data_IF_016235550354
#
_entry.id   IF_016235550354
#
_cell.length_a   1.000
_cell.length_b   1.000
_cell.length_c   1.000
_cell.angle_alpha   90.00
_cell.angle_beta   90.00
_cell.angle_gamma   90.00
#
_symmetry.space_group_name_H-M   'P 1'
#
loop_
_entity.id
_entity.type
_entity.pdbx_description
1 polymer ?
#
# COMPACT_ATOMS: atom_id res chain seq x y z
N UNK A 1 16.77 -28.21 23.65
CA UNK A 1 17.94 -28.30 23.03
C UNK A 1 18.23 -29.34 22.15
N UNK A 2 18.38 -29.43 20.84
CA UNK A 2 17.90 -30.54 19.97
C UNK A 2 18.94 -30.17 18.88
N UNK A 3 20.07 -31.14 18.29
CA UNK A 3 21.15 -30.69 17.18
C UNK A 3 20.61 -31.35 16.25
N UNK A 4 20.30 -31.17 14.98
CA UNK A 4 20.51 -32.01 13.94
C UNK A 4 21.35 -30.95 12.74
N UNK A 5 22.19 -31.84 12.29
CA UNK A 5 23.46 -31.78 11.28
C UNK A 5 22.41 -31.17 10.04
N UNK A 6 22.85 -29.75 8.96
CA UNK A 6 22.50 -29.50 8.21
C UNK A 6 23.37 -29.67 7.18
N UNK A 7 23.90 -30.32 6.28
CA UNK A 7 25.17 -30.49 5.43
C UNK A 7 24.70 -29.85 3.88
N UNK A 8 26.12 -28.96 3.61
CA UNK A 8 25.74 -28.15 2.95
C UNK A 8 25.24 -28.72 1.37
N UNK A 9 24.50 -27.97 0.76
CA UNK A 9 23.92 -28.17 -0.49
C UNK A 9 23.65 -27.00 -1.39
N UNK A 10 24.31 -25.98 -1.50
CA UNK A 10 24.90 -25.00 -2.49
C UNK A 10 26.06 -25.20 -3.54
N UNK A 11 24.83 -25.09 -4.97
CA UNK A 11 26.11 -25.20 -5.94
C UNK A 11 25.13 -26.55 -7.12
N UNK A 12 23.74 -25.95 -7.56
CA UNK A 12 23.89 -26.62 -8.96
C UNK A 12 23.27 -25.87 -9.88
N UNK A 13 21.70 -25.47 -9.30
CA UNK A 13 21.17 -24.26 -10.40
C UNK A 13 22.10 -22.93 -10.79
N UNK A 14 22.66 -22.60 -10.10
CA UNK A 14 23.72 -21.35 -10.18
C UNK A 14 24.62 -21.59 -12.16
N UNK A 15 24.91 -22.84 -12.35
CA UNK A 15 25.78 -23.16 -13.29
C UNK A 15 25.39 -23.36 -14.48
N UNK A 16 23.99 -23.62 -14.63
CA UNK A 16 23.62 -23.75 -15.87
C UNK A 16 23.03 -22.71 -16.75
N UNK A 17 22.80 -21.88 -16.03
CA UNK A 17 22.48 -20.41 -16.83
C UNK A 17 23.84 -19.87 -16.96
N UNK A 18 25.04 -19.77 -16.42
CA UNK A 18 26.32 -18.96 -17.21
C UNK A 18 26.64 -19.44 -18.20
N UNK A 19 26.46 -21.31 -18.46
CA UNK A 19 26.96 -21.95 -19.87
C UNK A 19 26.09 -22.06 -20.66
N UNK A 20 24.65 -21.71 -20.60
CA UNK A 20 23.81 -21.58 -21.62
C UNK A 20 24.32 -19.86 -22.46
N UNK A 21 24.35 -18.96 -21.66
CA UNK A 21 24.80 -17.18 -21.76
C UNK A 21 25.91 -17.63 -23.01
N UNK A 22 26.83 -18.05 -22.77
CA UNK A 22 28.63 -18.17 -22.92
C UNK A 22 28.49 -18.87 -24.38
N UNK A 23 27.24 -19.91 -24.93
CA UNK A 23 27.40 -20.34 -26.13
C UNK A 23 26.87 -19.56 -27.40
N UNK A 24 25.96 -18.52 -26.73
CA UNK A 24 24.99 -17.70 -27.55
C UNK A 24 25.34 -16.19 -28.26
N UNK A 25 26.60 -16.35 -28.07
CA UNK A 25 27.98 -15.20 -28.54
C UNK A 25 28.22 -15.12 -29.74
N UNK A 26 28.22 -15.85 -30.45
CA UNK A 26 28.19 -15.89 -31.97
C UNK A 26 27.12 -15.13 -32.77
N UNK A 27 26.68 -14.10 -32.79
CA UNK A 27 26.61 -13.10 -33.79
C UNK A 27 26.20 -11.41 -33.07
N UNK A 28 26.55 -10.48 -34.01
CA UNK A 28 25.91 -9.33 -34.04
C UNK A 28 27.00 -8.82 -33.40
N UNK A 29 27.76 -7.15 -33.74
CA UNK A 29 28.27 -6.30 -33.24
C UNK A 29 28.01 -5.47 -32.14
N UNK A 30 26.46 -5.52 -31.81
CA UNK A 30 25.49 -4.68 -30.91
C UNK A 30 26.68 -5.28 -29.65
N UNK A 31 26.81 -5.72 -29.14
CA UNK A 31 26.95 -6.78 -27.53
C UNK A 31 28.17 -5.85 -27.34
N UNK A 32 29.39 -5.82 -27.47
CA UNK A 32 30.16 -4.98 -26.97
C UNK A 32 30.21 -3.43 -26.88
N UNK A 33 29.20 -3.18 -27.15
CA UNK A 33 28.75 -1.37 -26.69
C UNK A 33 28.17 -1.80 -25.55
N UNK A 34 27.18 -2.43 -25.48
CA UNK A 34 26.56 -2.72 -24.33
C UNK A 34 27.64 -3.21 -22.84
N UNK A 35 28.53 -4.20 -23.51
CA UNK A 35 29.64 -4.58 -22.12
C UNK A 35 30.45 -3.47 -21.69
N UNK A 36 30.70 -2.48 -22.60
CA UNK A 36 31.49 -1.54 -22.41
C UNK A 36 30.65 -0.13 -21.65
N UNK A 37 29.49 0.03 -21.92
CA UNK A 37 29.09 0.87 -20.65
C UNK A 37 28.00 -0.05 -19.38
N UNK A 38 28.46 -1.59 -19.49
CA UNK A 38 28.38 -1.85 -18.40
C UNK A 38 29.60 -2.19 -17.31
N UNK A 39 30.82 -1.72 -18.13
CA UNK A 39 32.25 -1.79 -17.25
C UNK A 39 32.53 -0.50 -16.77
N UNK A 40 32.22 0.18 -17.35
CA UNK A 40 32.50 1.98 -16.55
C UNK A 40 31.14 1.92 -15.75
N UNK A 41 30.07 1.95 -15.45
CA UNK A 41 29.84 1.62 -14.15
C UNK A 41 29.44 1.21 -13.01
N UNK A 42 31.51 0.37 -12.74
CA UNK A 42 31.30 -0.18 -11.67
C UNK A 42 31.78 0.06 -10.55
N UNK A 43 31.44 1.22 -10.26
CA UNK A 43 32.23 2.17 -9.13
C UNK A 43 30.98 2.41 -8.04
N UNK A 44 30.15 2.06 -7.98
CA UNK A 44 28.67 2.43 -7.20
C UNK A 44 27.85 0.48 -7.18
N UNK A 45 28.96 0.19 -6.88
CA UNK A 45 27.89 -1.38 -6.02
C UNK A 45 27.21 -0.71 -5.03
N UNK A 46 26.15 -0.94 -5.16
CA UNK A 46 24.95 -0.96 -4.22
C UNK A 46 24.64 -2.34 -3.81
N UNK A 47 25.98 -2.50 -2.53
CA UNK A 47 26.12 -4.05 -1.76
C UNK A 47 24.93 -3.78 -0.86
N UNK A 48 24.87 -5.58 -1.14
CA UNK A 48 23.34 -5.36 0.22
C UNK A 48 23.48 -5.33 1.48
N UNK A 49 24.23 -4.21 2.04
CA UNK A 49 24.63 -3.44 3.22
C UNK A 49 22.81 -2.40 2.93
N UNK A 50 22.58 -2.24 1.89
CA UNK A 50 20.91 -1.57 1.99
C UNK A 50 20.21 -1.98 2.39
N UNK A 51 19.96 -3.28 2.41
CA UNK A 51 18.80 -3.95 3.16
C UNK A 51 18.70 -4.01 4.51
N UNK A 52 19.21 -3.56 5.11
CA UNK A 52 19.12 -2.65 6.70
C UNK A 52 17.93 -2.82 7.44
N UNK A 53 17.02 -2.60 6.41
CA UNK A 53 15.26 -2.43 6.45
C UNK A 53 14.74 -3.59 6.82
N UNK A 54 15.26 -5.23 6.36
CA UNK A 54 14.60 -6.01 7.15
C UNK A 54 15.45 -6.25 8.39
N UNK A 55 17.02 -6.15 8.42
CA UNK A 55 17.50 -6.02 9.55
C UNK A 55 16.61 -5.17 11.05
N UNK A 56 16.07 -3.85 10.44
CA UNK A 56 15.76 -3.37 11.77
C UNK A 56 13.94 -4.03 11.93
N UNK A 57 13.62 -4.56 10.91
CA UNK A 57 12.05 -5.45 11.70
C UNK A 57 12.05 -6.52 12.54
N UNK A 58 13.58 -7.18 13.00
CA UNK A 58 13.61 -7.81 13.74
C UNK A 58 14.75 -8.18 13.86
N UNK A 59 15.41 -7.81 15.24
CA UNK A 59 15.82 -7.72 16.16
C UNK A 59 15.68 -8.51 17.40
N UNK A 60 15.88 -9.82 17.49
CA UNK A 60 15.71 -10.59 17.86
C UNK A 60 16.63 -11.10 19.00
N UNK A 61 17.12 -9.86 19.54
CA UNK A 61 18.00 -10.04 20.60
C UNK A 61 18.12 -11.15 21.59
N UNK A 62 18.61 -12.37 21.56
CA UNK A 62 19.03 -13.26 22.74
C UNK A 62 19.84 -12.34 24.23
N UNK A 63 19.63 -12.90 25.29
CA UNK A 63 20.22 -12.46 26.14
C UNK A 63 20.18 -11.30 27.11
N UNK A 64 18.72 -11.31 28.07
CA UNK A 64 18.96 -10.38 29.64
C UNK A 64 19.09 -8.65 29.45
N UNK A 65 17.97 -8.54 29.57
CA UNK A 65 17.49 -7.60 30.80
C UNK A 65 18.37 -5.94 30.30
N UNK A 66 17.35 -5.50 29.33
CA UNK A 66 17.30 -3.97 29.21
C UNK A 66 15.68 -3.16 29.72
N UNK A 67 15.54 -2.46 31.57
CA UNK A 67 14.54 -1.83 30.77
C UNK A 67 14.08 -0.55 29.95
N UNK A 68 13.11 -0.19 29.55
CA UNK A 68 12.92 0.57 28.27
C UNK A 68 12.86 2.36 29.27
N UNK A 69 13.21 2.91 29.53
CA UNK A 69 13.58 4.17 29.99
C UNK A 69 12.53 4.89 29.51
N UNK A 70 11.01 5.34 29.79
CA UNK A 70 9.76 6.51 28.86
C UNK A 70 10.96 7.38 28.75
N UNK A 71 10.93 8.43 28.41
CA UNK A 71 11.45 9.98 28.18
C UNK A 71 9.95 10.61 29.03
N UNK A 72 10.57 10.97 30.20
CA UNK A 72 9.36 12.32 30.76
C UNK A 72 9.12 13.45 29.82
N UNK A 73 7.50 13.66 30.30
CA UNK A 73 7.54 15.02 29.55
C UNK A 73 8.16 16.25 30.18
N UNK A 74 8.76 17.27 29.22
CA UNK A 74 9.59 18.25 29.74
C UNK A 74 8.78 19.43 30.14
N UNK A 75 8.62 19.43 31.75
CA UNK A 75 8.32 20.72 32.42
C UNK A 75 9.74 21.31 32.75
N UNK A 76 10.29 22.69 31.97
CA UNK A 76 10.52 23.31 32.72
C UNK A 76 9.93 24.97 32.59
N UNK A 77 9.02 25.67 33.39
CA UNK A 77 10.46 26.53 34.53
C UNK A 77 10.87 27.73 33.72
N UNK A 78 10.07 28.84 34.26
CA UNK A 78 10.86 30.03 34.32
C UNK A 78 12.57 30.22 34.35
N UNK A 79 12.82 31.92 33.95
CA UNK A 79 13.76 32.31 34.22
C UNK A 79 13.46 33.51 34.31
N UNK A 80 14.57 34.43 34.65
CA UNK A 80 14.25 36.03 35.12
C UNK A 80 14.20 36.95 33.92
N UNK A 81 13.71 38.10 34.00
CA UNK A 81 13.88 39.36 33.01
C UNK A 81 15.44 39.74 33.02
N UNK A 82 15.43 40.82 31.82
CA UNK A 82 16.47 41.71 31.57
C UNK A 82 15.57 42.60 30.35
N UNK A 83 15.35 43.84 30.89
CA UNK A 83 15.24 45.27 29.82
C UNK A 83 15.54 45.32 28.38
N UNK A 84 14.62 45.39 27.29
CA UNK A 84 14.75 46.74 26.79
C UNK A 84 13.10 46.40 25.73
N UNK A 85 12.40 47.75 25.61
CA UNK A 85 11.39 48.17 24.85
C UNK A 85 12.60 49.62 24.18
N UNK A 86 11.72 50.34 22.93
CA UNK A 86 10.55 50.40 22.83
C UNK A 86 10.21 50.02 21.36
N UNK A 87 9.45 50.62 20.55
CA UNK A 87 8.08 51.20 20.23
C UNK A 87 6.79 50.70 19.48
N UNK A 88 5.82 50.34 19.73
CA UNK A 88 4.24 51.03 18.65
C UNK A 88 3.41 50.49 19.12
N UNK A 89 2.13 51.20 19.08
CA UNK A 89 0.87 50.97 19.30
C UNK A 89 0.21 50.19 18.26
N UNK A 90 -0.99 49.79 18.15
CA UNK A 90 -2.83 49.36 18.53
C UNK A 90 -2.62 48.29 18.50
N UNK A 91 -3.82 47.61 19.49
CA UNK A 91 -5.15 49.00 20.09
C UNK A 91 -4.92 47.95 21.36
N UNK A 92 -6.63 47.28 21.91
CA UNK A 92 -6.88 46.80 23.06
C UNK A 92 -8.08 46.19 23.00
N UNK A 93 -8.74 44.52 23.15
CA UNK A 93 -9.95 44.67 23.67
C UNK A 93 -10.03 43.31 24.41
N UNK A 94 -10.75 44.02 26.03
CA UNK A 94 -10.33 42.92 27.37
C UNK A 94 -11.73 41.76 27.06
N UNK A 95 -11.12 41.00 28.07
CA UNK A 95 -11.68 40.00 28.12
C UNK A 95 -11.18 38.80 29.65
N UNK A 96 -11.81 39.96 30.53
CA UNK A 96 -11.32 39.09 32.09
C UNK A 96 -11.89 38.16 32.29
N UNK A 97 -11.16 37.16 32.73
CA UNK A 97 -11.39 35.61 33.41
C UNK A 97 -10.93 36.01 34.59
N UNK A 98 -11.63 36.05 36.05
CA UNK A 98 -11.21 35.79 37.56
C UNK A 98 -10.71 34.67 38.02
N UNK A 99 -9.44 34.57 38.79
CA UNK A 99 -8.74 33.73 39.53
C UNK A 99 -9.68 33.08 40.64
N UNK A 100 -9.74 32.19 41.06
CA UNK A 100 -10.45 31.46 42.24
C UNK A 100 -9.20 31.11 43.24
N UNK A 101 -9.49 32.06 44.61
CA UNK A 101 -8.72 31.72 45.59
C UNK A 101 -8.55 30.21 46.15
N UNK A 102 -7.37 29.84 46.76
CA UNK A 102 -7.09 28.56 47.33
C UNK A 102 -7.69 28.49 48.86
N UNK A 103 -9.12 27.87 49.27
CA UNK A 103 -9.34 27.25 50.75
C UNK A 103 -8.47 26.60 51.77
N UNK A 104 -7.55 26.88 52.51
CA UNK A 104 -7.10 26.49 53.80
C UNK A 104 -8.24 25.75 54.52
N UNK A 105 -8.03 24.49 55.28
CA UNK A 105 -8.91 23.97 56.55
C UNK A 105 -8.73 24.72 57.40
N UNK A 106 -9.93 24.43 58.33
CA UNK A 106 -10.02 25.40 59.80
C UNK A 106 -10.02 24.45 60.97
N UNK A 107 -9.63 25.06 62.00
CA UNK A 107 -9.26 24.14 63.04
C UNK A 107 -10.31 23.41 63.78
N UNK A 108 -9.50 22.65 64.84
CA UNK A 108 -11.01 22.38 65.80
C UNK A 108 -9.67 22.15 67.06
N UNK A 109 -11.05 22.71 68.15
CA UNK A 109 -9.97 22.85 69.48
C UNK A 109 -10.61 22.26 70.65
N UNK A 110 -10.44 20.99 71.28
CA UNK A 110 -11.11 20.50 72.68
C UNK A 110 -10.08 19.75 73.67
N UNK A 111 -9.68 20.64 74.53
CA UNK A 111 -9.42 20.01 75.86
C UNK A 111 -8.39 19.04 76.14
N UNK A 112 -7.33 19.13 76.81
CA UNK A 112 -6.81 17.83 78.15
C UNK A 112 -7.82 17.67 79.01
N UNK A 113 -7.24 16.47 79.58
CA UNK A 113 -6.96 16.60 81.11
C UNK A 113 -5.99 15.35 80.96
N UNK A 114 -5.42 15.83 81.73
CA UNK A 114 -4.32 15.08 82.60
C UNK A 114 -4.22 13.68 83.62
N UNK A 115 -4.21 12.51 83.48
CA UNK A 115 -4.30 11.85 84.98
C UNK A 115 -3.13 10.74 84.82
N UNK A 116 -2.29 10.61 85.94
CA UNK A 116 -1.60 9.89 86.59
C UNK A 116 -1.43 7.60 85.82
N UNK A 117 -0.53 7.15 86.15
CA UNK A 117 0.36 6.10 85.89
C UNK A 117 -0.38 4.90 87.21
N UNK A 118 -0.52 3.86 86.44
CA UNK A 118 -0.31 2.15 87.37
C UNK A 118 -0.97 0.76 85.95
N UNK A 119 0.49 0.31 86.59
CA UNK A 119 0.42 -0.90 86.20
C UNK A 119 -0.42 -2.23 85.60
N UNK A 120 0.35 -2.80 84.87
CA UNK A 120 -0.14 -4.46 85.01
C UNK A 120 -1.44 -5.11 83.68
N UNK A 121 -1.11 -5.93 82.73
CA UNK A 121 -2.22 -7.15 81.73
C UNK A 121 -1.68 -7.49 80.68
N UNK A 122 -1.04 -9.10 80.68
CA UNK A 122 -0.61 -9.14 79.52
C UNK A 122 -1.67 -9.16 78.44
N UNK A 123 -1.71 -9.02 76.99
CA UNK A 123 -1.71 -9.91 75.78
C UNK A 123 -1.10 -10.11 74.68
N UNK A 124 -1.19 -11.01 73.59
CA UNK A 124 -0.03 -10.61 72.78
C UNK A 124 -0.35 -10.61 71.23
N UNK A 125 0.52 -9.82 70.59
CA UNK A 125 1.44 -10.35 69.04
C UNK A 125 0.55 -10.83 68.10
N UNK A 126 -0.16 -10.88 66.86
CA UNK A 126 0.62 -10.18 66.23
C UNK A 126 0.57 -9.24 64.91
N UNK A 127 1.37 -8.59 64.57
CA UNK A 127 1.88 -7.52 62.90
C UNK A 127 0.69 -8.56 62.51
N UNK A 128 0.29 -7.52 61.20
CA UNK A 128 -0.28 -7.97 59.96
C UNK A 128 0.39 -6.78 58.92
N UNK A 129 0.32 -7.55 57.72
CA UNK A 129 1.54 -6.60 57.19
C UNK A 129 1.18 -5.80 56.31
N UNK A 130 1.83 -4.64 55.16
CA UNK A 130 1.66 -3.87 54.25
C UNK A 130 0.96 -4.57 52.96
N UNK A 131 -0.24 -3.63 52.50
CA UNK A 131 0.03 -4.78 50.96
C UNK A 131 0.33 -4.48 49.70
N UNK A 132 0.84 -5.94 49.71
CA UNK A 132 2.21 -5.54 48.61
C UNK A 132 1.38 -5.67 46.99
N UNK A 133 0.61 -4.20 46.64
CA UNK A 133 0.18 -3.14 45.65
C UNK A 133 0.98 -3.32 44.64
N UNK A 134 2.05 -4.54 43.89
CA UNK A 134 3.31 -4.23 42.99
C UNK A 134 3.34 -5.82 42.10
N UNK A 135 2.40 -7.05 42.37
CA UNK A 135 3.22 -7.63 41.90
C UNK A 135 2.21 -8.62 40.62
N UNK A 136 1.34 -7.73 40.57
CA UNK A 136 0.40 -7.96 39.56
C UNK A 136 0.76 -7.57 38.24
N UNK A 137 1.75 -6.68 37.83
CA UNK A 137 1.66 -6.22 36.30
C UNK A 137 2.81 -7.20 35.41
N UNK A 138 3.14 -8.58 36.15
CA UNK A 138 4.08 -9.09 35.50
C UNK A 138 2.92 -10.57 35.07
N UNK A 139 1.93 -10.30 34.52
CA UNK A 139 0.56 -11.43 33.68
C UNK A 139 2.10 -11.67 32.06
N UNK A 140 2.41 -12.98 32.33
CA UNK A 140 3.25 -13.57 31.30
C UNK A 140 3.06 -13.03 30.07
N UNK A 141 3.67 -12.84 29.00
CA UNK A 141 3.15 -13.37 27.19
C UNK A 141 2.93 -15.14 26.91
N UNK A 142 1.86 -15.50 28.02
CA UNK A 142 0.98 -16.92 27.91
C UNK A 142 1.02 -17.00 26.04
N UNK A 143 1.67 -17.97 25.41
CA UNK A 143 1.77 -18.33 24.11
C UNK A 143 0.77 -18.87 23.78
N UNK A 144 -0.59 -18.11 23.00
CA UNK A 144 -1.48 -18.95 22.67
C UNK A 144 -1.18 -19.49 21.03
N UNK A 145 -1.32 -20.65 21.23
CA UNK A 145 -1.67 -21.80 19.96
C UNK A 145 -2.85 -21.18 18.92
N UNK A 146 -1.92 -20.81 17.76
CA UNK A 146 -3.10 -20.39 16.71
C UNK A 146 -3.65 -21.76 16.44
N UNK A 147 -4.74 -21.85 16.66
CA UNK A 147 -5.42 -23.24 16.49
C UNK A 147 -5.91 -22.70 15.20
N UNK A 148 -5.80 -23.08 13.77
CA UNK A 148 -6.59 -22.97 12.51
C UNK A 148 -8.01 -23.94 12.35
N UNK A 149 -8.82 -23.55 12.31
CA UNK A 149 -10.25 -24.19 11.99
C UNK A 149 -10.10 -24.17 10.43
N UNK A 150 -10.49 -25.58 10.04
CA UNK A 150 -10.54 -25.84 8.52
C UNK A 150 -12.21 -24.98 8.23
N UNK A 151 -13.20 -25.05 8.75
CA UNK A 151 -14.23 -24.35 8.15
C UNK A 151 -14.32 -22.59 8.01
N UNK A 152 -12.99 -22.01 8.79
CA UNK A 152 -13.17 -20.70 8.86
C UNK A 152 -12.07 -20.20 7.83
N UNK A 153 -11.47 -20.92 7.44
CA UNK A 153 -9.98 -20.86 6.34
C UNK A 153 -10.88 -20.64 5.10
N UNK A 154 -11.46 -21.04 4.57
CA UNK A 154 -11.99 -19.82 2.80
C UNK A 154 -12.40 -18.29 3.02
N UNK A 155 -12.78 -17.99 4.12
CA UNK A 155 -13.39 -17.26 4.73
C UNK A 155 -11.81 -15.83 5.40
N UNK A 156 -10.79 -17.01 5.70
CA UNK A 156 -9.65 -16.55 6.22
C UNK A 156 -8.84 -15.96 4.50
N UNK A 157 -8.70 -17.12 3.69
CA UNK A 157 -7.97 -16.96 2.64
C UNK A 157 -8.66 -15.68 1.48
N UNK A 158 -9.95 -15.33 1.84
CA UNK A 158 -10.70 -14.55 1.24
C UNK A 158 -10.47 -13.25 1.51
N UNK A 159 -10.41 -12.97 2.61
CA UNK A 159 -10.06 -11.92 3.30
C UNK A 159 -8.46 -11.18 3.04
N UNK A 160 -7.61 -12.15 2.76
CA UNK A 160 -5.85 -12.38 3.02
C UNK A 160 -5.54 -11.91 1.58
N UNK A 161 -6.40 -12.56 0.50
CA UNK A 161 -6.35 -12.54 -1.18
C UNK A 161 -7.25 -11.12 -1.58
N UNK A 162 -7.73 -10.72 -0.25
CA UNK A 162 -8.35 -8.91 -0.98
C UNK A 162 -9.65 -9.34 -1.91
N UNK A 163 -10.28 -10.28 -1.69
CA UNK A 163 -10.54 -11.07 -3.00
C UNK A 163 -11.08 -10.16 -3.85
N UNK A 164 -12.32 -8.72 -2.96
CA UNK A 164 -12.92 -8.09 -3.85
C UNK A 164 -11.97 -7.23 -4.57
N UNK A 165 -11.05 -6.95 -4.16
CA UNK A 165 -10.11 -5.99 -4.89
C UNK A 165 -9.02 -6.65 -6.17
N UNK A 166 -8.97 -8.25 -5.70
CA UNK A 166 -8.35 -9.05 -6.62
C UNK A 166 -9.74 -9.31 -7.86
N UNK A 167 -10.56 -9.73 -7.94
CA UNK A 167 -11.78 -9.58 -8.45
C UNK A 167 -11.87 -7.84 -9.91
N UNK A 168 -11.90 -6.79 -9.01
CA UNK A 168 -11.47 -5.60 -9.62
C UNK A 168 -10.49 -5.68 -10.70
N UNK A 169 -9.23 -5.97 -10.24
CA UNK A 169 -8.18 -6.16 -10.97
C UNK A 169 -8.06 -7.08 -12.19
N UNK A 170 -8.42 -8.18 -11.89
CA UNK A 170 -9.18 -9.71 -12.70
C UNK A 170 -9.86 -8.59 -13.44
N UNK A 171 -11.41 -8.11 -13.63
CA UNK A 171 -11.74 -7.47 -14.50
C UNK A 171 -11.49 -6.17 -15.39
N UNK A 172 -10.13 -5.94 -14.38
CA UNK A 172 -9.34 -4.78 -15.26
C UNK A 172 -8.42 -5.33 -16.50
N UNK A 173 -7.64 -6.55 -16.19
CA UNK A 173 -7.57 -7.19 -17.52
C UNK A 173 -7.74 -7.93 -18.52
N UNK A 174 -9.42 -8.01 -17.72
CA UNK A 174 -10.43 -9.03 -18.59
C UNK A 174 -10.97 -7.54 -19.84
N UNK A 175 -11.14 -6.55 -18.90
CA UNK A 175 -11.17 -5.63 -19.85
C UNK A 175 -10.12 -5.23 -21.41
N UNK A 176 -8.71 -5.24 -20.56
CA UNK A 176 -7.81 -5.03 -21.65
C UNK A 176 -7.80 -6.32 -22.55
N UNK A 177 -8.03 -7.20 -22.32
CA UNK A 177 -8.48 -8.68 -22.94
C UNK A 177 -9.22 -8.48 -24.33
N UNK A 178 -10.01 -7.86 -23.87
CA UNK A 178 -11.23 -7.89 -24.61
C UNK A 178 -11.47 -6.72 -25.43
N UNK A 179 -10.66 -5.43 -25.16
CA UNK A 179 -10.30 -4.66 -26.07
C UNK A 179 -8.92 -4.54 -27.05
N UNK A 180 -8.12 -5.75 -26.99
CA UNK A 180 -6.93 -5.99 -28.10
C UNK A 180 -7.92 -6.22 -29.56
N UNK A 181 -7.24 -5.99 -30.72
CA UNK A 181 -7.53 -6.09 -31.75
C UNK A 181 -7.67 -7.20 -32.19
N UNK A 182 -7.59 -8.09 -31.68
CA UNK A 182 -7.74 -9.80 -31.96
C UNK A 182 -9.00 -10.53 -31.83
N UNK A 183 -9.14 -11.93 -32.52
CA UNK A 183 -10.05 -12.31 -32.41
C UNK A 183 -10.41 -12.83 -30.71
N UNK A 184 -11.57 -13.05 -29.99
CA UNK A 184 -11.31 -13.25 -29.09
C UNK A 184 -11.23 -15.23 -28.49
N UNK A 185 -10.23 -15.55 -28.06
CA UNK A 185 -9.97 -16.70 -27.18
C UNK A 185 -10.99 -16.67 -26.37
N UNK A 186 -11.58 -17.55 -25.98
CA UNK A 186 -12.43 -17.91 -24.93
C UNK A 186 -11.27 -18.55 -23.35
N UNK A 187 -10.47 -19.61 -23.93
CA UNK A 187 -9.67 -20.32 -23.51
C UNK A 187 -8.32 -19.51 -23.28
N UNK A 188 -7.93 -18.98 -24.20
CA UNK A 188 -6.55 -18.04 -23.08
C UNK A 188 -7.17 -16.67 -22.25
N UNK A 189 -8.54 -16.29 -22.88
CA UNK A 189 -9.15 -15.51 -21.82
C UNK A 189 -9.41 -15.78 -20.44
N UNK A 190 -10.09 -17.10 -20.05
CA UNK A 190 -9.91 -17.95 -19.03
C UNK A 190 -8.62 -17.83 -17.86
N UNK A 191 -7.47 -18.79 -18.90
CA UNK A 191 -6.18 -18.73 -18.53
C UNK A 191 -5.50 -17.84 -17.76
N UNK A 192 -5.87 -16.37 -18.43
CA UNK A 192 -5.09 -15.16 -18.14
C UNK A 192 -5.79 -14.86 -17.24
N UNK A 193 -7.26 -15.00 -16.91
CA UNK A 193 -8.10 -14.10 -16.04
C UNK A 193 -7.64 -14.49 -14.79
N UNK A 194 -7.30 -16.36 -14.40
CA UNK A 194 -7.15 -17.05 -13.36
C UNK A 194 -5.71 -16.89 -13.32
N UNK A 195 -5.08 -16.90 -13.91
CA UNK A 195 -3.30 -16.60 -13.59
C UNK A 195 -3.45 -15.09 -12.85
N UNK A 196 -3.97 -13.90 -13.35
CA UNK A 196 -4.18 -12.68 -12.95
C UNK A 196 -4.68 -12.41 -11.72
N UNK A 197 -5.48 -13.19 -11.28
CA UNK A 197 -6.26 -13.58 -10.05
C UNK A 197 -5.29 -14.23 -8.97
N UNK A 198 -4.36 -15.34 -9.43
CA UNK A 198 -3.66 -15.98 -8.39
C UNK A 198 -2.03 -14.89 -8.01
N UNK A 199 -2.00 -14.28 -9.31
CA UNK A 199 -0.89 -12.92 -9.17
C UNK A 199 -0.69 -12.50 -7.90
N UNK A 200 -2.19 -11.52 -7.86
CA UNK A 200 -3.16 -11.01 -7.05
C UNK A 200 -3.33 -11.31 -5.70
N UNK A 201 -3.93 -11.86 -5.61
CA UNK A 201 -3.95 -12.99 -4.63
C UNK A 201 -2.63 -13.33 -3.49
N UNK A 202 -1.16 -13.41 -4.59
CA UNK A 202 -0.06 -13.88 -3.98
C UNK A 202 0.02 -12.18 -3.18
N UNK A 203 0.25 -10.89 -4.13
CA UNK A 203 0.76 -9.95 -4.17
C UNK A 203 0.20 -9.31 -2.93
N UNK A 204 -1.34 -9.52 -2.70
CA UNK A 204 -2.30 -9.20 -1.51
C UNK A 204 -1.05 -9.44 0.04
N UNK A 205 -1.58 -11.11 -0.28
CA UNK A 205 -0.91 -12.02 0.78
C UNK A 205 0.39 -11.36 1.23
N UNK A 206 1.36 -11.25 0.53
CA UNK A 206 2.75 -10.55 0.82
C UNK A 206 2.75 -9.20 1.22
N UNK A 207 1.88 -8.16 0.86
CA UNK A 207 1.76 -7.18 1.36
C UNK A 207 1.08 -6.74 2.87
N UNK A 208 -0.08 -8.20 2.73
CA UNK A 208 -0.41 -8.32 4.07
C UNK A 208 0.60 -8.66 5.42
N UNK A 209 1.45 -9.61 4.76
CA UNK A 209 2.61 -10.10 5.68
C UNK A 209 3.54 -8.83 5.75
N UNK A 210 3.96 -8.15 4.88
CA UNK A 210 4.93 -6.92 5.32
C UNK A 210 4.15 -5.58 6.19
N UNK A 211 2.36 -5.71 6.28
CA UNK A 211 2.11 -4.44 6.79
C UNK A 211 1.56 -4.83 8.25
N UNK A 212 1.67 -5.69 8.52
CA UNK A 212 1.14 -6.11 10.57
C UNK A 212 1.60 -5.28 11.21
N UNK A 213 2.68 -4.95 11.34
CA UNK A 213 2.82 -3.96 12.48
C UNK A 213 2.37 -2.42 12.22
N UNK A 214 1.60 -2.06 11.33
CA UNK A 214 1.32 -0.76 10.93
C UNK A 214 -0.13 -0.88 10.77
N UNK A 215 -0.71 -1.95 10.12
CA UNK A 215 -2.38 -2.28 10.13
C UNK A 215 -2.80 -2.32 11.13
N UNK A 216 -1.93 -2.96 12.66
CA UNK A 216 -2.75 -2.76 13.52
C UNK A 216 -3.21 -1.52 14.53
N UNK A 217 -2.37 -0.38 13.91
CA UNK A 217 -2.47 0.78 14.53
C UNK A 217 -3.34 1.69 13.98
N UNK A 218 -4.11 1.22 13.01
CA UNK A 218 -5.42 1.49 11.63
C UNK A 218 -6.41 1.09 12.39
N UNK A 219 -7.24 1.85 12.50
CA UNK A 219 -9.01 1.48 12.69
C UNK A 219 -9.52 0.75 11.35
N UNK A 220 -9.08 1.11 10.34
CA UNK A 220 -9.77 -0.07 8.99
C UNK A 220 -9.06 -1.42 8.96
N UNK A 221 -7.58 -1.21 9.57
CA UNK A 221 -6.97 -2.47 9.29
C UNK A 221 -6.55 -3.10 10.38
N UNK A 222 -7.00 -2.48 11.54
CA UNK A 222 -6.69 -3.80 13.23
C UNK A 222 -6.92 -4.88 12.98
N UNK A 223 -8.10 -5.39 12.17
CA UNK A 223 -8.99 -6.54 12.16
C UNK A 223 -8.24 -7.66 10.85
N UNK A 224 -7.18 -7.20 10.00
CA UNK A 224 -7.01 -8.35 9.10
C UNK A 224 -6.60 -9.73 9.74
N UNK A 225 -6.86 -10.42 9.08
CA UNK A 225 -6.58 -11.98 9.08
C UNK A 225 -5.09 -12.20 10.84
N UNK A 226 -3.74 -11.74 9.79
CA UNK A 226 -2.37 -11.50 9.77
C UNK A 226 -2.54 -10.77 11.41
N UNK A 227 -2.96 -9.48 11.30
CA UNK A 227 -2.72 -8.33 12.57
C UNK A 227 -3.60 -9.33 13.57
N UNK A 228 -4.92 -9.85 13.54
CA UNK A 228 -5.68 -10.88 14.83
C UNK A 228 -4.77 -11.74 15.05
N UNK A 229 -3.78 -12.60 14.44
CA UNK A 229 -3.38 -13.86 14.26
C UNK A 229 -4.00 -15.06 14.36
N UNK A 230 -5.13 -14.46 13.00
CA UNK A 230 -6.35 -15.79 13.12
C UNK A 230 -5.08 -16.75 11.59
N UNK A 231 -4.15 -16.60 11.11
CA UNK A 231 -3.55 -17.40 10.37
C UNK A 231 -1.63 -16.80 10.95
N UNK A 232 -0.95 -18.48 10.57
CA UNK A 232 0.71 -17.94 11.00
C UNK A 232 1.07 -16.71 10.04
N UNK A 233 2.13 -16.10 10.11
CA UNK A 233 2.90 -14.99 9.13
C UNK A 233 3.85 -16.78 7.97
N UNK A 234 4.20 -17.59 8.61
CA UNK A 234 4.47 -18.55 7.53
C UNK A 234 3.62 -19.42 6.58
N UNK A 235 2.12 -19.67 7.34
CA UNK A 235 1.30 -20.19 6.44
C UNK A 235 0.59 -18.73 5.15
N UNK A 236 0.37 -17.89 5.78
CA UNK A 236 -0.06 -16.46 5.07
C UNK A 236 1.39 -16.67 3.56
N UNK A 237 2.45 -16.47 3.94
CA UNK A 237 3.58 -16.51 2.60
C UNK A 237 3.57 -18.17 2.08
N UNK A 238 3.51 -18.94 2.71
CA UNK A 238 3.07 -20.04 2.06
C UNK A 238 2.02 -19.99 1.15
N UNK A 239 0.83 -19.68 1.63
CA UNK A 239 -0.19 -19.56 0.32
C UNK A 239 -0.08 -18.75 -0.89
N UNK A 240 0.91 -17.47 -0.32
CA UNK A 240 1.32 -16.83 -1.38
C UNK A 240 2.19 -17.06 -2.26
N UNK A 241 3.28 -17.85 -2.21
CA UNK A 241 3.80 -19.17 -2.96
C UNK A 241 3.12 -20.05 -4.03
N UNK A 242 2.12 -20.88 -3.26
CA UNK A 242 0.98 -21.77 -3.48
C UNK A 242 0.36 -20.96 -4.59
N UNK A 243 0.27 -19.36 -4.87
CA UNK A 243 -0.59 -18.69 -5.42
C UNK A 243 0.42 -18.27 -7.11
N UNK A 244 1.67 -17.73 -6.59
CA UNK A 244 2.26 -17.25 -7.56
C UNK A 244 3.25 -17.95 -8.13
N UNK A 245 3.53 -19.25 -7.84
CA UNK A 245 3.52 -20.33 -8.50
C UNK A 245 3.06 -20.34 -9.86
N UNK A 246 2.09 -21.55 -9.50
CA UNK A 246 1.15 -21.44 -10.60
C UNK A 246 0.85 -20.32 -11.70
N UNK A 247 0.32 -18.89 -10.71
CA UNK A 247 -0.07 -18.04 -11.31
C UNK A 247 0.54 -17.60 -12.30
N UNK A 248 2.18 -17.55 -11.92
CA UNK A 248 2.83 -17.43 -13.03
C UNK A 248 3.35 -17.91 -14.42
N UNK A 249 3.40 -19.15 -14.09
CA UNK A 249 3.32 -20.32 -14.52
C UNK A 249 2.11 -20.58 -15.91
N UNK A 250 1.34 -20.48 -15.22
CA UNK A 250 0.12 -20.36 -16.04
C UNK A 250 0.11 -18.98 -17.19
N UNK A 251 0.44 -17.66 -16.84
CA UNK A 251 0.38 -16.58 -17.65
C UNK A 251 1.59 -17.05 -18.31
N UNK A 252 3.22 -17.37 -18.07
CA UNK A 252 4.16 -18.02 -18.85
C UNK A 252 4.32 -18.86 -20.26
N UNK A 253 3.25 -20.13 -19.34
CA UNK A 253 3.47 -21.30 -20.45
C UNK A 253 2.10 -21.70 -21.14
N UNK A 254 0.81 -21.59 -20.49
CA UNK A 254 0.10 -21.05 -21.21
C UNK A 254 -0.83 -19.78 -21.84
N UNK A 255 -0.72 -19.05 -21.43
CA UNK A 255 -0.87 -17.86 -22.16
C UNK A 255 0.35 -17.36 -23.36
N UNK A 256 1.28 -16.52 -22.25
CA UNK A 256 2.59 -15.96 -23.26
C UNK A 256 4.14 -15.42 -22.17
N UNK A 257 4.88 -16.34 -22.46
CA UNK A 257 6.07 -15.34 -21.61
C UNK A 257 5.51 -13.60 -21.18
N UNK A 258 5.59 -13.10 -22.54
CA UNK A 258 5.09 -11.41 -22.03
C UNK A 258 4.52 -11.18 -20.88
N UNK A 259 3.17 -11.80 -20.74
CA UNK A 259 2.62 -11.72 -19.99
C UNK A 259 2.95 -12.62 -18.77
N UNK A 260 3.63 -13.33 -18.68
CA UNK A 260 4.20 -14.19 -17.41
C UNK A 260 4.88 -13.39 -16.76
N UNK A 261 6.23 -12.33 -17.78
CA UNK A 261 6.74 -11.81 -17.54
C UNK A 261 6.59 -10.13 -16.26
N UNK A 262 5.14 -9.79 -17.24
CA UNK A 262 4.45 -8.72 -16.73
C UNK A 262 3.95 -8.97 -15.19
N UNK A 263 3.40 -10.41 -14.89
CA UNK A 263 2.99 -10.93 -14.17
C UNK A 263 4.02 -10.82 -12.77
N UNK A 264 5.35 -11.51 -13.12
CA UNK A 264 6.13 -11.64 -12.39
C UNK A 264 6.43 -10.09 -11.70
N UNK A 265 6.87 -9.32 -12.63
CA UNK A 265 6.83 -7.82 -12.32
C UNK A 265 6.29 -6.81 -11.45
N UNK A 266 5.25 -7.04 -11.68
CA UNK A 266 3.83 -7.02 -11.27
C UNK A 266 3.92 -7.08 -9.49
N UNK A 267 4.37 -8.53 -9.18
CA UNK A 267 3.98 -8.97 -7.81
C UNK A 267 5.17 -8.32 -7.24
N UNK A 268 6.58 -8.31 -7.66
CA UNK A 268 7.91 -7.76 -6.90
C UNK A 268 7.57 -6.00 -7.10
N UNK A 269 6.98 -5.51 -8.40
CA UNK A 269 6.75 -4.23 -7.61
C UNK A 269 5.62 -3.81 -6.58
N UNK A 270 4.93 -4.27 -6.59
CA UNK A 270 4.08 -4.19 -5.38
C UNK A 270 4.66 -4.39 -4.26
N UNK A 271 5.16 -5.84 -4.22
CA UNK A 271 5.65 -5.71 -2.61
C UNK A 271 6.85 -5.49 -2.22
N UNK A 272 7.69 -5.41 -3.31
CA UNK A 272 9.45 -5.26 -2.88
C UNK A 272 9.44 -3.65 -3.28
N UNK A 273 8.75 -3.02 -3.89
CA UNK A 273 8.80 -1.51 -4.18
C UNK A 273 8.11 -0.82 -3.61
N UNK A 274 6.07 -0.73 -4.29
CA UNK A 274 5.61 0.14 -3.55
C UNK A 274 5.11 -0.02 -2.10
N UNK A 275 4.99 -1.02 -1.67
CA UNK A 275 4.81 -1.33 0.29
C UNK A 275 5.56 -0.88 0.99
N UNK A 276 7.11 -1.17 0.49
CA UNK A 276 8.00 -0.50 1.60
C UNK A 276 8.23 1.30 1.07
N UNK A 277 7.76 1.75 0.34
CA UNK A 277 7.98 2.98 -0.04
C UNK A 277 7.12 4.23 0.46
N UNK A 278 5.30 2.98 1.02
CA UNK A 278 4.26 3.78 1.42
C UNK A 278 4.88 4.41 2.40
N UNK A 279 5.83 3.92 3.35
CA UNK A 279 6.60 4.46 4.87
C UNK A 279 7.80 5.49 4.47
N UNK A 280 8.14 5.43 3.01
CA UNK A 280 9.54 6.03 2.75
C UNK A 280 9.65 7.51 2.49
N UNK A 281 8.43 7.32 1.18
CA UNK A 281 8.64 8.70 0.53
C UNK A 281 6.90 8.47 -0.14
N UNK A 282 6.64 10.28 0.00
CA UNK A 282 4.89 10.43 -1.21
C UNK A 282 4.96 9.70 -2.53
N UNK A 283 6.22 9.32 -3.46
CA UNK A 283 6.49 8.60 -4.58
C UNK A 283 5.59 7.59 -4.74
N UNK A 284 5.10 6.95 -3.24
CA UNK A 284 4.39 5.69 -3.40
C UNK A 284 3.26 5.76 -4.21
N UNK A 285 2.45 6.81 -4.02
CA UNK A 285 1.36 7.32 -4.70
C UNK A 285 1.62 6.85 -6.22
N UNK A 286 2.39 7.52 -6.88
CA UNK A 286 2.45 6.92 -8.52
C UNK A 286 3.19 5.84 -8.77
N UNK A 287 4.84 5.02 -7.85
CA UNK A 287 4.44 3.53 -8.22
C UNK A 287 3.67 2.84 -8.05
N UNK A 288 2.58 2.97 -7.13
CA UNK A 288 1.20 2.51 -6.97
C UNK A 288 0.38 2.71 -7.90
N UNK A 289 0.18 3.75 -8.54
CA UNK A 289 -0.66 3.97 -9.67
C UNK A 289 -0.16 2.92 -11.04
N UNK A 290 1.37 2.68 -11.11
CA UNK A 290 2.05 1.70 -11.80
C UNK A 290 1.31 0.65 -11.85
N UNK A 291 1.59 0.02 -10.74
CA UNK A 291 1.22 -1.65 -10.00
C UNK A 291 -0.41 -1.69 -10.79
N UNK A 292 -1.31 -0.96 -10.30
CA UNK A 292 -2.71 -0.32 -11.18
C UNK A 292 -2.66 -0.57 -11.92
N UNK A 293 -1.83 -0.11 -13.19
CA UNK A 293 -1.87 0.27 -14.60
C UNK A 293 -0.94 -1.44 -15.28
N UNK A 294 -0.44 -1.91 -14.98
CA UNK A 294 -0.24 -3.25 -15.62
C UNK A 294 -1.53 -4.30 -15.61
N UNK A 295 -2.37 -4.65 -15.07
CA UNK A 295 -3.58 -5.80 -15.44
C UNK A 295 -3.90 -5.48 -16.24
N UNK A 296 -4.49 -4.23 -17.02
CA UNK A 296 -5.18 -3.85 -18.45
C UNK A 296 -3.71 -4.16 -19.32
N UNK A 297 -2.80 -3.60 -19.03
CA UNK A 297 -1.85 -3.92 -19.69
C UNK A 297 -1.46 -5.45 -20.44
N UNK A 298 -1.37 -6.55 -19.19
CA UNK A 298 -1.46 -8.10 -19.50
C UNK A 298 -2.30 -8.56 -19.67
N UNK A 299 -3.46 -7.86 -19.63
CA UNK A 299 -4.87 -8.45 -20.49
C UNK A 299 -4.13 -8.09 -21.93
N UNK A 300 -3.91 -7.27 -22.82
CA UNK A 300 -3.65 -6.62 -23.96
C UNK A 300 -2.80 -7.78 -24.52
N UNK A 301 -1.71 -8.13 -23.70
CA UNK A 301 -0.57 -8.93 -23.77
C UNK A 301 -0.90 -10.11 -23.69
N UNK A 302 -1.96 -10.63 -23.20
CA UNK A 302 -2.42 -11.69 -22.93
C UNK A 302 -2.76 -12.76 -24.28
N UNK A 303 -4.08 -11.58 -24.78
CA UNK A 303 -4.77 -11.65 -26.54
C UNK A 303 -3.84 -11.65 -27.69
N UNK A 304 -2.89 -10.57 -27.40
CA UNK A 304 -1.98 -10.07 -28.84
C UNK A 304 -0.37 -10.71 -28.49
N UNK A 305 -0.14 -10.75 -27.62
CA UNK A 305 1.58 -11.34 -27.38
C UNK A 305 2.44 -10.27 -27.29
N UNK A 306 1.93 -9.12 -27.73
CA UNK A 306 2.97 -8.17 -27.97
C UNK A 306 2.90 -6.52 -27.18
N UNK A 307 3.50 -5.82 -26.92
CA UNK A 307 3.02 -4.38 -25.79
C UNK A 307 3.01 -3.49 -27.00
N UNK A 308 1.49 -2.91 -27.51
CA UNK A 308 0.96 -1.98 -28.62
C UNK A 308 0.83 -0.91 -27.70
N UNK A 309 1.22 0.25 -28.40
CA UNK A 309 0.67 1.30 -27.44
C UNK A 309 -1.33 1.61 -27.09
N UNK A 310 -2.49 0.44 -28.08
CA UNK A 310 -3.63 0.41 -26.96
C UNK A 310 -3.46 0.10 -25.75
N UNK A 311 -2.22 -1.13 -25.79
CA UNK A 311 -2.12 -1.53 -23.99
C UNK A 311 -1.81 -0.30 -22.85
N UNK A 312 -1.13 1.05 -23.65
CA UNK A 312 -0.11 1.27 -22.71
C UNK A 312 -1.66 2.33 -22.49
N UNK A 313 -2.49 2.99 -23.64
CA UNK A 313 -3.41 3.33 -23.34
C UNK A 313 -4.63 3.36 -22.37
N UNK A 314 -4.90 2.00 -22.62
CA UNK A 314 -5.73 1.38 -21.06
C UNK A 314 -4.56 1.20 -19.52
N UNK A 315 -3.43 1.10 -19.76
CA UNK A 315 -2.64 1.34 -18.84
C UNK A 315 -2.77 2.55 -18.01
N UNK A 316 -2.75 3.50 -19.02
CA UNK A 316 -2.88 5.32 -18.92
C UNK A 316 -4.25 5.84 -18.50
N UNK A 317 -4.98 4.96 -18.55
CA UNK A 317 -6.76 5.06 -18.14
C UNK A 317 -6.58 4.74 -16.52
N UNK A 318 -5.97 3.26 -16.91
CA UNK A 318 -5.98 2.84 -14.82
C UNK A 318 -5.32 3.87 -14.05
N UNK A 319 -4.45 3.82 -14.91
CA UNK A 319 -3.40 4.86 -14.21
C UNK A 319 -3.59 6.21 -13.91
N UNK A 320 -4.22 6.83 -14.42
CA UNK A 320 -4.85 8.46 -13.92
C UNK A 320 -6.09 8.11 -13.27
N UNK A 321 -7.00 7.20 -13.64
CA UNK A 321 -8.29 7.60 -12.81
C UNK A 321 -7.82 7.13 -11.33
N UNK A 322 -6.33 6.21 -10.84
CA UNK A 322 -6.27 6.25 -9.60
C UNK A 322 -5.85 7.11 -8.94
N UNK A 323 -5.87 8.47 -9.33
CA UNK A 323 -5.30 9.61 -8.57
C UNK A 323 -6.40 10.29 -7.77
N UNK A 324 -7.64 10.71 -8.83
CA UNK A 324 -8.73 11.07 -8.16
C UNK A 324 -9.58 10.14 -7.53
N UNK A 325 -9.61 8.70 -7.28
CA UNK A 325 -9.70 7.96 -6.45
C UNK A 325 -8.57 8.13 -5.22
N UNK A 326 -7.84 7.30 -4.89
CA UNK A 326 -6.78 7.20 -3.78
C UNK A 326 -6.77 8.86 -3.36
N UNK A 327 -6.79 9.41 -3.86
CA UNK A 327 -5.89 10.88 -3.12
C UNK A 327 -7.46 11.79 -2.36
N UNK A 328 -8.36 11.58 -3.44
CA UNK A 328 -10.21 11.32 -2.83
C UNK A 328 -10.08 10.10 -1.38
N UNK A 329 -9.63 9.21 -1.31
CA UNK A 329 -9.65 8.05 -0.16
C UNK A 329 -9.09 8.38 0.83
N UNK A 330 -7.47 8.77 0.61
CA UNK A 330 -6.75 8.99 1.47
C UNK A 330 -6.96 10.33 2.28
N UNK A 331 -7.35 11.00 1.87
CA UNK A 331 -8.01 12.58 2.48
C UNK A 331 -8.90 12.47 3.32
N UNK A 332 -9.83 11.88 3.55
CA UNK A 332 -11.17 10.87 4.68
C UNK A 332 -10.17 9.79 5.78
N UNK A 333 -8.96 9.85 5.13
CA UNK A 333 -8.31 8.62 6.46
C UNK A 333 -6.82 9.01 6.60
N UNK A 334 -6.75 10.42 6.50
CA UNK A 334 -5.55 10.75 6.98
C UNK A 334 -5.00 10.65 8.15
N UNK A 335 -6.02 10.68 8.99
CA UNK A 335 -5.34 10.40 10.73
C UNK A 335 -5.29 9.40 10.83
N UNK A 336 -5.95 8.04 10.56
CA UNK A 336 -5.12 6.11 10.16
C UNK A 336 -3.99 6.72 9.67
N UNK A 337 -3.85 6.80 8.44
CA UNK A 337 -2.66 7.23 8.02
C UNK A 337 -1.49 7.78 8.56
N UNK A 338 -1.91 8.87 9.13
CA UNK A 338 -0.72 8.91 10.10
C UNK A 338 -0.53 8.53 11.33
N UNK A 339 -1.65 7.65 11.97
CA UNK A 339 -1.15 6.83 13.02
C UNK A 339 -0.40 5.58 13.05
N UNK A 340 -0.65 5.08 11.63
CA UNK A 340 0.18 4.21 10.98
C UNK A 340 1.03 4.82 10.64
N UNK A 341 1.88 5.69 10.43
CA UNK A 341 2.91 6.61 10.35
C UNK A 341 3.32 6.66 8.75
N UNK A 342 2.12 6.13 7.81
CA UNK A 342 2.71 6.10 6.79
C UNK A 342 2.57 7.43 5.78
N UNK A 343 3.28 7.90 4.85
CA UNK A 343 3.90 9.10 4.33
C UNK A 343 3.27 9.20 3.31
N UNK A 344 1.76 9.50 3.41
CA UNK A 344 1.06 9.95 2.32
C UNK A 344 0.61 11.32 1.92
N UNK A 345 0.24 11.31 0.30
CA UNK A 345 0.32 12.97 -0.38
C UNK A 345 -0.85 13.48 0.50
N UNK A 346 -1.91 13.17 0.97
CA UNK A 346 -2.94 12.97 1.74
C UNK A 346 -2.73 14.11 3.00
N UNK A 347 -1.62 13.19 3.35
CA UNK A 347 -0.78 13.77 5.60
C UNK A 347 0.03 14.63 5.22
N UNK A 348 1.03 14.67 3.77
CA UNK A 348 2.44 15.41 4.31
C UNK A 348 1.96 16.41 3.16
N UNK A 349 1.47 16.02 2.01
CA UNK A 349 1.46 17.52 0.87
C UNK A 349 -0.28 17.52 0.16
N UNK A 350 -1.05 18.13 1.08
CA UNK A 350 -2.23 18.37 0.80
C UNK A 350 -2.70 19.15 -0.33
N UNK A 351 -2.03 20.32 -0.46
CA UNK A 351 -2.28 21.07 -2.11
C UNK A 351 -1.72 20.16 -3.04
N UNK A 352 -0.78 19.43 -3.16
CA UNK A 352 0.15 18.12 -4.16
C UNK A 352 -1.25 17.48 -4.36
N UNK A 353 -2.09 16.77 -3.23
CA UNK A 353 -3.06 15.46 -3.04
C UNK A 353 -3.76 16.50 -4.13
N UNK A 354 -4.12 17.35 -3.69
CA UNK A 354 -5.67 17.90 -4.52
C UNK A 354 -5.30 18.24 -6.03
N UNK A 355 -4.39 18.92 -6.25
CA UNK A 355 -3.67 19.54 -7.78
C UNK A 355 -3.60 18.04 -8.46
N UNK A 356 -3.12 16.96 -8.49
CA UNK A 356 -2.69 15.49 -8.52
C UNK A 356 -3.68 15.15 -8.86
N UNK A 357 -4.74 15.07 -8.30
CA UNK A 357 -6.24 14.35 -8.18
C UNK A 357 -6.88 15.15 -9.19
N UNK A 358 -7.67 16.36 -9.51
CA UNK A 358 -7.72 17.54 -10.54
C UNK A 358 -6.87 17.08 -11.42
N UNK A 359 -6.01 16.93 -12.00
CA UNK A 359 -4.63 16.98 -13.08
C UNK A 359 -5.56 15.79 -14.15
N UNK A 360 -5.02 14.50 -13.16
CA UNK A 360 -5.73 13.25 -13.83
C UNK A 360 -6.69 12.86 -13.56
N UNK A 361 -7.72 13.70 -13.03
CA UNK A 361 -9.44 13.74 -13.66
C UNK A 361 -9.16 14.25 -15.33
N UNK A 362 -8.55 15.39 -15.15
CA UNK A 362 -8.88 15.98 -16.94
C UNK A 362 -7.93 15.47 -17.33
N UNK A 363 -7.06 14.56 -17.40
CA UNK A 363 -6.27 13.52 -17.76
C UNK A 363 -7.05 12.59 -19.03
N UNK A 364 -8.13 11.78 -17.51
CA UNK A 364 -8.68 11.54 -18.65
C UNK A 364 -9.70 11.63 -19.95
N UNK A 365 -10.00 12.77 -19.93
CA UNK A 365 -10.29 13.41 -21.13
C UNK A 365 -9.88 13.71 -22.47
N UNK A 366 -8.09 14.07 -21.82
CA UNK A 366 -7.12 14.03 -23.00
C UNK A 366 -6.63 12.47 -23.41
N UNK A 367 -7.04 11.49 -22.30
CA UNK A 367 -6.92 10.36 -22.63
C UNK A 367 -8.01 9.31 -23.33
N UNK A 368 -9.07 9.85 -23.37
CA UNK A 368 -10.38 9.67 -23.92
C UNK A 368 -10.06 10.27 -25.51
N UNK A 369 -9.68 11.34 -25.34
CA UNK A 369 -9.28 12.04 -27.42
C UNK A 369 -8.78 11.13 -27.65
N UNK A 370 -7.16 11.34 -27.33
CA UNK A 370 -6.31 9.96 -27.70
C UNK A 370 -6.89 8.96 -28.24
N UNK A 371 -7.36 8.61 -27.57
CA UNK A 371 -8.44 6.60 -27.75
C UNK A 371 -8.25 6.46 -29.56
N UNK A 372 -8.93 7.34 -30.23
CA UNK A 372 -9.13 7.18 -31.62
C UNK A 372 -8.07 7.50 -32.60
N UNK A 373 -7.33 8.35 -32.51
CA UNK A 373 -6.01 8.69 -32.66
C UNK A 373 -5.14 7.37 -32.52
N UNK A 374 -4.60 7.02 -31.79
CA UNK A 374 -4.19 4.91 -31.54
C UNK A 374 -4.76 4.25 -31.80
N UNK A 375 -5.90 4.36 -33.40
CA UNK A 375 -7.02 3.18 -33.40
C UNK A 375 -7.53 2.24 -32.46
N UNK A 376 -7.89 2.79 -31.45
CA UNK A 376 -8.16 1.84 -30.21
C UNK A 376 -9.84 1.79 -30.02
N UNK A 377 -10.20 3.10 -30.73
CA UNK A 377 -11.74 3.43 -30.69
C UNK A 377 -12.06 4.03 -31.62
N UNK A 378 -13.34 4.09 -31.76
CA UNK A 378 -14.18 5.44 -32.79
C UNK A 378 -13.83 6.46 -32.45
N UNK A 379 -13.95 7.64 -33.11
CA UNK A 379 -14.30 9.09 -32.64
C UNK A 379 -15.49 9.26 -32.23
N UNK A 380 -16.52 8.34 -31.82
CA UNK A 380 -17.27 8.68 -30.99
C UNK A 380 -17.27 8.63 -29.38
N UNK A 381 -16.06 7.93 -29.05
CA UNK A 381 -15.36 7.24 -28.26
C UNK A 381 -15.12 8.58 -27.15
N UNK A 382 -14.51 9.51 -27.64
CA UNK A 382 -14.62 11.36 -26.89
C UNK A 382 -15.78 11.52 -26.85
N UNK A 383 -16.64 11.49 -27.10
CA UNK A 383 -18.30 12.31 -27.58
C UNK A 383 -19.22 11.92 -26.59
N UNK A 384 -19.14 10.62 -26.52
CA UNK A 384 -19.57 9.72 -25.46
C UNK A 384 -19.37 9.82 -24.60
N UNK A 385 -17.87 9.59 -23.65
CA UNK A 385 -17.13 9.60 -22.58
C UNK A 385 -17.39 10.92 -22.15
N UNK A 386 -17.30 12.12 -22.36
CA UNK A 386 -17.34 13.35 -22.47
C UNK A 386 -18.11 13.94 -20.99
N UNK A 387 -19.54 13.20 -20.74
CA UNK A 387 -20.10 13.83 -19.99
C UNK A 387 -19.40 13.14 -18.25
N UNK A 388 -19.24 11.79 -18.77
CA UNK A 388 -18.65 11.04 -17.34
C UNK A 388 -17.24 11.70 -17.01
N UNK A 389 -16.54 12.27 -17.90
CA UNK A 389 -15.09 12.71 -17.88
C UNK A 389 -14.90 13.87 -17.46
N UNK A 390 -16.37 15.01 -17.84
CA UNK A 390 -16.17 16.16 -17.25
C UNK A 390 -17.04 16.14 -16.21
N UNK A 391 -17.52 15.36 -15.21
CA UNK A 391 -18.34 14.97 -14.01
C UNK A 391 -17.40 15.08 -13.03
N UNK A 392 -16.35 13.79 -13.54
CA UNK A 392 -15.34 13.42 -12.44
C UNK A 392 -14.21 14.34 -12.49
N UNK A 393 -14.16 15.40 -13.33
CA UNK A 393 -12.74 16.46 -13.50
C UNK A 393 -13.44 17.86 -12.96
N UNK A 394 -15.40 17.96 -12.73
CA UNK A 394 -15.88 18.90 -11.64
C UNK A 394 -15.70 18.98 -10.51
N UNK A 395 -15.97 17.42 -10.01
CA UNK A 395 -16.19 16.75 -8.58
C UNK A 395 -14.30 16.75 -8.22
N UNK A 396 -13.36 16.56 -9.17
CA UNK A 396 -11.71 17.09 -8.65
C UNK A 396 -11.67 18.32 -8.60
N UNK A 397 -12.72 19.20 -9.55
CA UNK A 397 -11.97 20.85 -9.00
C UNK A 397 -12.87 21.41 -7.42
N UNK A 398 -14.22 20.41 -7.20
CA UNK A 398 -14.99 20.66 -6.21
C UNK A 398 -14.05 20.67 -4.94
N UNK A 399 -13.33 19.17 -4.84
CA UNK A 399 -12.31 18.59 -4.10
C UNK A 399 -11.03 20.16 -3.86
N UNK A 400 -10.53 20.27 -5.12
CA UNK A 400 -9.43 21.23 -5.33
C UNK A 400 -9.72 22.34 -4.48
N UNK A 401 -10.49 23.03 -4.82
CA UNK A 401 -10.81 23.92 -3.84
C UNK A 401 -11.73 24.05 -2.52
N UNK A 402 -12.38 23.61 -2.42
CA UNK A 402 -13.23 23.13 -0.85
C UNK A 402 -11.98 22.55 0.10
N UNK A 403 -11.29 21.49 -0.36
CA UNK A 403 -10.69 20.48 0.49
C UNK A 403 -11.24 19.86 1.60
N UNK A 404 -12.65 19.73 1.52
CA UNK A 404 -13.57 19.07 2.71
C UNK A 404 -13.93 17.86 2.69
N UNK A 405 -14.24 17.00 4.00
CA UNK A 405 -14.24 15.82 4.26
C UNK A 405 -15.29 14.98 2.87
N UNK A 406 -16.68 16.25 2.66
CA UNK A 406 -17.87 16.34 2.13
C UNK A 406 -17.20 15.79 0.66
N UNK A 407 -16.45 16.67 -0.13
CA UNK A 407 -15.85 16.44 -1.56
C UNK A 407 -15.13 15.75 -1.94
N UNK A 408 -14.24 15.17 -1.12
CA UNK A 408 -13.43 13.87 -0.89
C UNK A 408 -14.45 12.87 -1.05
N UNK A 409 -15.14 12.89 -0.24
CA UNK A 409 -16.26 11.51 -0.39
C UNK A 409 -16.96 11.66 -1.75
N UNK A 410 -17.77 12.73 -1.80
CA UNK A 410 -18.45 12.67 -3.35
C UNK A 410 -17.59 12.51 -4.44
N UNK A 411 -15.74 12.94 -5.08
CA UNK A 411 -15.09 12.25 -5.83
C UNK A 411 -14.79 10.57 -5.59
N UNK A 412 -14.26 10.51 -4.55
CA UNK A 412 -14.17 8.55 -4.11
C UNK A 412 -15.59 8.05 -4.53
N UNK A 413 -16.87 8.32 -4.25
CA UNK A 413 -17.90 7.86 -4.70
C UNK A 413 -18.23 8.00 -6.25
N UNK A 414 -17.81 8.66 -6.91
CA UNK A 414 -17.65 9.23 -8.27
C UNK A 414 -16.69 7.98 -9.03
N UNK A 415 -15.32 8.10 -8.74
CA UNK A 415 -14.68 7.03 -9.25
C UNK A 415 -15.15 5.65 -9.59
N UNK A 416 -15.66 5.09 -8.10
CA UNK A 416 -16.04 3.84 -8.34
C UNK A 416 -17.01 3.54 -9.64
N UNK A 417 -18.09 4.36 -9.57
CA UNK A 417 -18.65 3.68 -11.03
C UNK A 417 -18.54 4.65 -12.47
N UNK A 418 -17.07 5.33 -12.26
CA UNK A 418 -16.75 6.06 -13.59
C UNK A 418 -16.26 5.27 -14.24
N UNK A 419 -15.40 4.45 -13.49
CA UNK A 419 -14.03 3.56 -14.40
C UNK A 419 -14.52 2.32 -15.14
N UNK A 420 -15.74 1.43 -14.15
CA UNK A 420 -16.58 0.57 -14.88
C UNK A 420 -17.17 1.25 -16.35
N UNK A 421 -17.72 2.49 -15.84
CA UNK A 421 -18.74 2.74 -17.14
C UNK A 421 -17.77 3.70 -18.07
N UNK A 422 -16.51 3.84 -17.99
CA UNK A 422 -15.50 4.41 -18.87
C UNK A 422 -15.07 3.21 -20.07
N UNK A 423 -14.94 2.52 -19.17
CA UNK A 423 -14.45 0.86 -19.94
C UNK A 423 -15.35 0.32 -20.88
N UNK A 424 -16.62 -0.08 -20.43
CA UNK A 424 -18.18 -0.08 -21.05
C UNK A 424 -17.97 0.76 -22.34
N UNK A 425 -17.95 2.24 -21.70
CA UNK A 425 -18.22 2.93 -23.35
C UNK A 425 -16.96 2.61 -24.22
N UNK A 426 -15.67 2.59 -24.02
CA UNK A 426 -14.79 2.40 -24.76
C UNK A 426 -14.84 0.74 -25.29
N UNK A 427 -15.72 -0.07 -24.81
CA UNK A 427 -15.72 -1.54 -25.74
C UNK A 427 -16.71 -1.56 -26.38
N UNK A 428 -18.19 -0.98 -26.16
CA UNK A 428 -19.00 -0.39 -27.11
C UNK A 428 -18.18 0.68 -28.35
N UNK A 429 -17.56 1.30 -28.31
CA UNK A 429 -17.00 1.98 -29.05
C UNK A 429 -15.43 1.23 -29.66
N UNK A 430 -14.96 0.51 -29.35
CA UNK A 430 -13.91 -0.45 -30.42
C UNK A 430 -14.33 -0.42 -31.35
N UNK A 431 -13.14 0.01 -32.35
CA UNK A 431 -12.78 -0.26 -33.61
C UNK A 431 -12.92 -1.69 -34.38
N UNK A 432 -14.30 -1.97 -35.63
CA UNK A 432 -13.60 -3.36 -35.44
C UNK A 432 -12.49 -4.12 -36.28
N UNK A 433 -12.35 -5.46 -36.30
CA UNK A 433 -11.36 -5.98 -36.95
C UNK A 433 -10.34 -5.72 -37.97
N UNK A 434 -12.09 -5.57 -39.06
CA UNK A 434 -12.06 -5.19 -40.53
C UNK A 434 -10.78 -3.99 -41.16
N UNK A 435 -11.10 -3.02 -40.82
CA UNK A 435 -11.03 -1.94 -41.20
C UNK A 435 -9.37 -1.95 -41.22
N UNK A 436 -8.43 -2.88 -41.07
CA UNK A 436 -6.87 -2.93 -41.48
C UNK A 436 -6.59 -3.22 -42.81
N UNK A 437 -7.50 -4.25 -42.85
CA UNK A 437 -7.37 -4.74 -44.90
C UNK A 437 -7.26 -3.78 -45.58
N UNK A 438 -8.78 -3.08 -45.30
CA UNK A 438 -8.69 -2.09 -45.98
C UNK A 438 -8.12 -0.76 -46.13
N UNK A 439 -6.96 -0.17 -45.64
CA UNK A 439 -6.48 0.95 -44.91
C UNK A 439 -5.07 0.29 -45.34
N UNK A 440 -4.55 -1.22 -45.36
CA UNK A 440 -3.25 -1.62 -46.13
C UNK A 440 -3.54 -1.45 -47.49
N UNK A 441 -4.82 -1.79 -48.14
CA UNK A 441 -5.46 -1.91 -49.35
C UNK A 441 -5.39 -0.47 -50.30
N UNK A 442 -5.87 0.24 -49.18
CA UNK A 442 -5.23 1.89 -49.71
C UNK A 442 -4.41 2.73 -49.91
N UNK A 443 -3.34 2.18 -49.39
CA UNK A 443 -1.92 3.05 -49.87
C UNK A 443 -1.69 2.83 -51.25
N UNK A 444 -1.47 3.87 -51.83
CA UNK A 444 -1.13 4.09 -53.31
C UNK A 444 0.64 3.24 -53.48
N UNK A 445 0.71 2.45 -54.28
CA UNK A 445 1.85 1.98 -54.36
C UNK A 445 2.93 2.98 -55.16
N UNK A 446 3.86 3.96 -54.50
CA UNK A 446 5.12 4.63 -54.69
C UNK A 446 6.29 4.82 -55.20
#
# INVERSE_FOLDING_TARGET
MYKTRCSKLTGLVGVCVFQSLENGARSGHSTRCLLQLFRSSTSERITFQHLNFLKRQYVTKNTRGLCQRAKPKQEHLVAPLEDQQPLLQEETVIRQVQQIPTLKPPPCTVTLPSETCTQEGKASVPVSEEPTTSQDAHKEKQWKEVKVNLEDLPGIYARLSKIKLTALVVTTASAGFAMAPVPFDLGCFLLASLGTGLASCAANSINQYFEVPFDSNMNRTKNRPLVRGQISPLHAVSFAAACAIPGIALLTLAVNPLTGALGAFNIFLYTCCYTPLKRLSISNTWVGSIVGAIPPVMGWTAATGSLDTGALLLGGFLYSWQFPHFNALSWNLREDYSRGGYRMMSVTHPGLCRRVALRHALALVGLSALAPALDVTTWAFPVVSLPINLYISYLGFRFHREASRGSARRLFFCSLWHLPMLLLLMLTCKKPLRDKEDSAAAAPGH
#
